data_IF_424340954842
#
_entry.id   IF_424340954842
#
_cell.length_a   1.000
_cell.length_b   1.000
_cell.length_c   1.000
_cell.angle_alpha   90.00
_cell.angle_beta   90.00
_cell.angle_gamma   90.00
#
_symmetry.space_group_name_H-M   'P 1'
#
loop_
_entity.id
_entity.type
_entity.pdbx_description
1 polymer ?
#
# COMPACT_ATOMS: atom_id res chain seq x y z
N UNK A 1 -8.09 -0.17 -17.69
CA UNK A 1 -7.99 -1.48 -18.14
C UNK A 1 -9.06 -1.21 -18.69
N UNK A 2 -9.52 -2.07 -19.99
CA UNK A 2 -10.81 -2.69 -20.25
C UNK A 2 -10.79 -4.17 -20.27
N UNK A 3 -11.49 -4.97 -19.26
CA UNK A 3 -11.84 -6.08 -19.42
C UNK A 3 -13.02 -6.72 -19.99
N UNK A 4 -13.45 -7.44 -21.01
CA UNK A 4 -14.51 -7.66 -22.46
C UNK A 4 -15.04 -8.75 -20.67
N UNK A 5 -16.28 -8.94 -20.50
CA UNK A 5 -17.36 -8.96 -19.79
C UNK A 5 -17.27 -9.62 -18.22
N UNK A 6 -16.46 -8.21 -17.97
CA UNK A 6 -16.82 -7.85 -16.21
C UNK A 6 -17.12 -6.46 -16.31
N UNK A 7 -17.59 -6.68 -15.02
CA UNK A 7 -18.42 -5.55 -14.66
C UNK A 7 -17.40 -3.78 -14.27
N UNK A 8 -17.87 -3.36 -14.28
CA UNK A 8 -17.09 -1.62 -14.55
C UNK A 8 -16.06 -1.79 -13.33
N UNK A 9 -17.32 -2.22 -12.02
CA UNK A 9 -16.49 -1.84 -10.77
C UNK A 9 -15.28 -2.92 -10.66
N UNK A 10 -15.81 -4.14 -10.95
CA UNK A 10 -14.20 -5.23 -10.90
C UNK A 10 -13.49 -4.91 -11.83
N UNK A 11 -13.36 -4.12 -13.25
CA UNK A 11 -11.81 -3.74 -13.70
C UNK A 11 -11.76 -2.52 -12.86
N UNK A 12 -12.51 -1.50 -12.41
CA UNK A 12 -11.95 -0.83 -11.57
C UNK A 12 -10.72 -1.26 -10.29
N UNK A 13 -11.17 -1.95 -9.49
CA UNK A 13 -10.83 -3.00 -8.54
C UNK A 13 -9.82 -3.54 -9.20
N UNK A 14 -9.56 -4.29 -10.25
CA UNK A 14 -7.71 -4.93 -11.05
C UNK A 14 -7.14 -3.71 -11.41
N UNK A 15 -7.81 -2.66 -11.97
CA UNK A 15 -7.06 -1.54 -12.12
C UNK A 15 -6.67 -0.61 -10.86
N UNK A 16 -6.65 -0.51 -9.75
CA UNK A 16 -6.43 -0.44 -8.60
C UNK A 16 -5.49 -1.02 -7.66
N UNK A 17 -5.72 -2.25 -7.38
CA UNK A 17 -4.56 -3.19 -7.51
C UNK A 17 -3.40 -3.17 -8.20
N UNK A 18 -3.51 -2.93 -9.60
CA UNK A 18 -2.44 -3.01 -10.18
C UNK A 18 -1.78 -1.43 -9.95
N UNK A 19 -2.32 -0.56 -10.00
CA UNK A 19 -2.08 1.12 -9.44
C UNK A 19 -1.27 0.93 -8.52
N UNK A 20 -1.59 0.22 -7.19
CA UNK A 20 -0.91 -0.04 -5.75
C UNK A 20 0.59 -0.55 -5.80
N UNK A 21 0.24 -1.82 -6.90
CA UNK A 21 1.28 -2.90 -6.88
C UNK A 21 2.28 -1.84 -7.63
N UNK A 22 1.95 -0.89 -8.57
CA UNK A 22 3.42 -0.75 -9.38
C UNK A 22 3.51 0.68 -8.69
N UNK A 23 3.03 1.49 -7.90
CA UNK A 23 3.37 2.51 -6.93
C UNK A 23 4.09 1.67 -6.00
N UNK A 24 4.22 0.52 -4.82
CA UNK A 24 5.00 -0.25 -4.11
C UNK A 24 6.17 -0.19 -4.73
N UNK A 25 6.41 -0.40 -6.34
CA UNK A 25 7.65 -0.94 -6.78
C UNK A 25 8.14 0.49 -6.93
N UNK A 26 7.72 1.54 -7.73
CA UNK A 26 8.24 2.77 -7.30
C UNK A 26 8.61 3.34 -6.06
N UNK A 27 7.93 2.95 -5.14
CA UNK A 27 8.62 3.18 -3.48
C UNK A 27 9.66 2.21 -3.10
N UNK A 28 9.98 0.95 -3.84
CA UNK A 28 10.83 0.37 -3.38
C UNK A 28 12.09 0.72 -4.21
N UNK A 29 12.26 1.58 -5.12
CA UNK A 29 12.81 1.87 -5.97
C UNK A 29 13.43 2.76 -5.22
N UNK A 30 12.89 4.11 -5.00
CA UNK A 30 13.12 5.19 -4.24
C UNK A 30 13.87 5.03 -3.30
N UNK A 31 13.54 4.27 -2.07
CA UNK A 31 13.98 4.04 -1.00
C UNK A 31 15.76 2.99 -1.43
N UNK A 32 15.21 2.43 -2.48
CA UNK A 32 17.13 1.96 -2.97
C UNK A 32 17.89 2.60 -3.23
N UNK A 33 17.25 3.77 -4.09
CA UNK A 33 18.48 5.51 -4.19
C UNK A 33 18.79 5.91 -3.81
N UNK A 34 18.01 5.92 -2.65
CA UNK A 34 18.34 6.93 -1.25
C UNK A 34 18.89 5.97 0.50
N UNK A 35 19.40 4.52 -0.14
CA UNK A 35 19.95 3.96 0.78
C UNK A 35 18.82 3.23 2.15
N UNK A 36 17.73 3.92 1.84
CA UNK A 36 16.70 3.83 3.29
C UNK A 36 16.54 2.38 3.25
N UNK A 37 17.18 1.51 4.47
CA UNK A 37 17.10 0.52 4.88
C UNK A 37 15.81 0.28 6.04
N UNK A 38 15.80 1.22 6.33
CA UNK A 38 14.75 1.09 7.59
C UNK A 38 13.54 1.97 7.40
N UNK A 39 12.62 1.73 7.47
CA UNK A 39 11.41 2.60 6.87
C UNK A 39 10.95 3.18 7.82
N UNK A 40 11.11 2.90 8.97
CA UNK A 40 10.95 3.05 10.37
C UNK A 40 11.23 5.04 10.64
N UNK A 41 11.96 5.27 9.81
CA UNK A 41 12.95 6.75 9.65
C UNK A 41 11.41 7.44 8.64
N UNK A 42 11.23 6.89 8.14
CA UNK A 42 10.42 7.70 6.55
C UNK A 42 8.62 7.79 7.81
N UNK A 43 8.27 6.74 8.89
CA UNK A 43 7.49 7.29 9.24
C UNK A 43 7.22 8.06 10.59
N UNK A 44 8.38 8.54 10.89
CA UNK A 44 9.01 9.52 11.63
C UNK A 44 8.13 11.17 10.80
N UNK A 45 9.06 11.19 9.70
CA UNK A 45 9.24 12.50 8.88
C UNK A 45 7.59 12.22 8.17
N UNK A 46 7.03 11.44 7.91
CA UNK A 46 5.93 11.26 7.19
C UNK A 46 4.26 10.49 7.93
N UNK A 47 4.12 11.10 8.68
CA UNK A 47 2.48 10.35 9.58
C UNK A 47 1.64 9.77 8.56
N UNK A 48 1.14 8.90 8.93
CA UNK A 48 0.21 8.22 8.38
C UNK A 48 -1.04 7.95 9.05
N UNK A 49 -1.49 8.75 9.81
CA UNK A 49 -2.88 8.64 10.54
C UNK A 49 -4.23 8.66 9.77
N UNK A 50 -4.59 9.72 8.83
CA UNK A 50 -4.87 10.09 8.08
C UNK A 50 -5.81 9.18 6.91
N UNK A 51 -4.38 8.52 6.25
CA UNK A 51 -4.49 7.23 5.38
C UNK A 51 -5.21 6.09 6.36
N UNK A 52 -4.73 5.90 7.06
CA UNK A 52 -4.59 4.92 8.37
C UNK A 52 -6.00 4.56 8.79
N UNK A 53 -6.71 5.91 8.98
CA UNK A 53 -8.02 5.90 9.68
C UNK A 53 -8.99 5.42 8.56
N UNK A 54 -8.63 6.42 7.48
CA UNK A 54 -9.45 6.18 5.63
C UNK A 54 -9.60 4.26 5.61
N UNK A 55 -8.39 3.67 5.15
CA UNK A 55 -7.86 2.44 5.24
C UNK A 55 -8.85 1.76 6.20
N UNK A 56 -9.03 1.61 7.26
CA UNK A 56 -9.77 1.12 8.37
C UNK A 56 -11.10 1.35 7.97
N UNK A 57 -11.67 2.65 7.88
CA UNK A 57 -12.77 2.65 7.60
C UNK A 57 -13.91 2.24 6.47
N UNK A 58 -12.82 1.37 5.52
CA UNK A 58 -13.28 0.74 4.17
C UNK A 58 -12.57 -1.12 4.70
N UNK A 59 -12.39 -1.33 5.85
CA UNK A 59 -12.22 -2.34 6.36
C UNK A 59 -13.50 -3.17 7.09
N UNK A 60 -14.84 -3.03 6.21
CA UNK A 60 -16.01 -3.71 7.24
C UNK A 60 -16.24 -4.94 6.95
N UNK A 61 -15.34 -5.47 5.92
CA UNK A 61 -15.12 -6.88 5.64
C UNK A 61 -14.00 -7.86 6.71
N UNK A 62 -14.14 -8.66 7.40
CA UNK A 62 -12.94 -9.43 7.60
C UNK A 62 -12.24 -10.02 6.72
N UNK A 63 -12.99 -10.39 6.03
CA UNK A 63 -12.61 -11.44 5.26
C UNK A 63 -11.37 -11.29 3.79
N UNK A 64 -11.94 -9.61 3.59
CA UNK A 64 -10.59 -9.41 2.63
C UNK A 64 -9.33 -9.16 3.49
N UNK A 65 -9.29 -9.30 4.55
CA UNK A 65 -7.85 -8.91 5.23
C UNK A 65 -7.29 -10.56 5.15
N UNK A 66 -8.14 -11.39 6.02
CA UNK A 66 -8.12 -12.98 6.19
C UNK A 66 -7.16 -13.71 4.95
N UNK A 67 -8.00 -13.28 3.62
CA UNK A 67 -7.86 -13.38 2.10
C UNK A 67 -6.44 -13.02 2.28
N UNK A 68 -6.05 -11.96 2.24
CA UNK A 68 -4.73 -11.21 1.92
C UNK A 68 -3.52 -12.05 3.14
N UNK A 69 -4.13 -12.52 4.21
CA UNK A 69 -3.23 -12.79 5.19
C UNK A 69 -2.53 -14.08 5.04
N UNK A 70 -3.42 -14.94 4.30
CA UNK A 70 -3.83 -16.16 4.17
C UNK A 70 -2.70 -16.68 2.82
N UNK A 71 -2.28 -15.61 2.40
CA UNK A 71 -1.32 -15.96 0.76
C UNK A 71 -0.20 -15.53 1.24
N UNK A 72 0.15 -14.90 2.46
CA UNK A 72 1.48 -14.46 2.95
C UNK A 72 2.00 -16.02 3.72
N UNK A 73 3.67 -15.91 3.34
CA UNK A 73 4.49 -17.00 3.73
C UNK A 73 5.18 -16.68 4.84
N UNK A 74 5.60 -15.03 4.80
CA UNK A 74 6.24 -14.58 5.76
C UNK A 74 5.53 -13.97 7.20
N UNK A 75 6.12 -14.90 8.15
CA UNK A 75 5.24 -14.98 9.63
C UNK A 75 5.57 -13.53 9.70
N UNK A 76 6.81 -12.79 9.73
CA UNK A 76 6.63 -11.35 10.32
C UNK A 76 5.96 -10.48 9.84
N UNK A 77 5.68 -10.83 8.39
CA UNK A 77 4.63 -9.67 7.47
C UNK A 77 3.85 -10.13 7.64
N UNK A 78 3.05 -11.72 8.41
CA UNK A 78 1.38 -12.36 9.08
C UNK A 78 1.32 -11.35 10.44
N UNK A 79 2.56 -11.11 11.55
CA UNK A 79 2.15 -10.50 12.35
C UNK A 79 1.86 -8.36 12.50
N UNK A 80 2.89 -8.33 11.31
CA UNK A 80 2.59 -6.78 11.25
C UNK A 80 1.46 -6.66 11.03
N UNK A 81 0.54 -7.16 9.85
CA UNK A 81 -0.84 -7.39 8.98
C UNK A 81 -1.89 -7.82 10.24
N UNK A 82 -1.51 -8.45 10.61
CA UNK A 82 -2.16 -8.96 12.48
C UNK A 82 -2.40 -7.78 13.33
N UNK A 83 -1.28 -6.94 13.52
CA UNK A 83 -1.30 -5.37 14.68
C UNK A 83 -1.72 -4.49 13.90
N UNK A 84 -1.36 -4.70 12.69
CA UNK A 84 -2.61 -3.42 11.85
C UNK A 84 -3.92 -3.67 11.52
N UNK A 85 -4.70 -4.98 11.69
CA UNK A 85 -5.70 -5.21 11.63
C UNK A 85 -6.70 -5.09 12.85
N UNK A 86 -6.01 -5.24 13.92
CA UNK A 86 -5.76 -5.21 15.60
C UNK A 86 -6.57 -3.94 16.15
N UNK A 87 -5.97 -2.62 15.38
CA UNK A 87 -5.85 -1.35 15.47
C UNK A 87 -4.64 -0.60 15.87
N UNK A 88 -3.31 -1.38 15.72
CA UNK A 88 -2.06 -0.68 16.11
C UNK A 88 -1.37 0.26 15.53
N UNK A 89 -0.53 1.00 15.50
CA UNK A 89 -0.46 2.32 15.06
C UNK A 89 0.81 1.33 14.09
N UNK A 90 0.20 0.73 12.89
CA UNK A 90 1.02 0.27 11.92
C UNK A 90 0.99 0.49 10.23
N UNK A 91 2.25 0.92 9.94
CA UNK A 91 2.11 2.18 8.37
C UNK A 91 1.38 1.07 7.72
N UNK A 92 0.85 1.70 7.10
CA UNK A 92 0.24 1.21 5.65
C UNK A 92 0.77 0.59 5.10
N UNK A 93 1.92 0.99 4.84
CA UNK A 93 2.76 0.63 3.55
C UNK A 93 2.77 -1.37 4.49
N UNK A 94 2.63 -1.94 5.06
CA UNK A 94 2.60 -3.28 5.20
C UNK A 94 1.62 -4.44 4.11
N UNK A 95 0.59 -3.35 4.39
CA UNK A 95 -0.37 -3.68 3.45
C UNK A 95 -0.26 -3.40 1.76
N UNK A 96 0.66 -2.49 1.58
CA UNK A 96 0.78 -2.28 0.16
C UNK A 96 1.53 -3.33 -0.13
N UNK A 97 2.70 -3.67 0.36
CA UNK A 97 3.76 -4.93 0.12
C UNK A 97 3.18 -6.42 0.45
N UNK A 98 1.98 -6.40 1.23
CA UNK A 98 1.07 -7.59 0.92
C UNK A 98 0.48 -7.83 -0.54
N UNK A 99 -0.30 -6.44 -0.52
CA UNK A 99 -0.68 -6.97 -2.04
C UNK A 99 -0.28 -6.59 -3.23
N UNK A 100 1.26 -6.26 -3.40
CA UNK A 100 1.82 -6.07 -4.15
C UNK A 100 2.09 -7.60 -4.27
N UNK A 101 2.33 -8.36 -3.52
CA UNK A 101 2.71 -10.04 -3.46
C UNK A 101 2.17 -10.79 -3.78
N UNK A 102 0.87 -10.83 -3.15
CA UNK A 102 -0.24 -11.75 -3.51
C UNK A 102 -0.45 -11.04 -5.22
N UNK A 103 -1.30 -10.27 -5.48
CA UNK A 103 -1.47 -9.65 -6.62
C UNK A 103 -0.48 -10.43 -7.72
N UNK A 104 0.72 -9.82 -7.59
CA UNK A 104 1.88 -10.21 -8.62
C UNK A 104 1.61 -11.69 -9.00
N UNK A 105 1.44 -12.69 -8.02
CA UNK A 105 1.35 -14.14 -7.34
C UNK A 105 -0.10 -14.80 -8.41
N UNK A 106 -0.68 -13.72 -8.51
CA UNK A 106 -2.28 -13.86 -9.55
C UNK A 106 -3.26 -14.18 -8.67
N UNK A 107 -3.21 -14.21 -6.90
CA UNK A 107 -3.58 -14.40 -5.67
C UNK A 107 -5.06 -14.07 -5.24
N UNK A 108 -4.61 -12.36 -6.15
CA UNK A 108 -5.52 -11.45 -4.93
C UNK A 108 -6.67 -11.27 -6.28
N UNK A 109 -7.61 -11.20 -5.97
CA UNK A 109 -8.97 -10.04 -6.87
C UNK A 109 -9.82 -9.00 -6.30
N UNK A 110 -10.27 -8.21 -6.94
CA UNK A 110 -11.02 -7.38 -6.03
C UNK A 110 -12.29 -7.71 -5.07
N UNK A 111 -12.88 -8.97 -5.80
CA UNK A 111 -13.69 -9.49 -4.26
C UNK A 111 -13.24 -10.49 -3.94
N UNK A 112 -11.80 -10.63 -3.78
CA UNK A 112 -11.38 -11.69 -2.29
C UNK A 112 -12.24 -11.63 -1.23
N UNK A 113 -12.67 -12.98 -0.76
CA UNK A 113 -13.05 -12.66 0.59
C UNK A 113 -14.73 -12.22 0.47
N UNK A 114 -14.74 -11.84 -0.22
CA UNK A 114 -16.78 -11.04 -0.96
C UNK A 114 -16.17 -9.65 -0.40
N UNK A 115 -15.28 -9.33 -0.31
CA UNK A 115 -14.98 -7.39 -0.62
C UNK A 115 -15.45 -6.49 -1.70
N UNK A 116 -15.69 -5.23 -1.42
CA UNK A 116 -16.14 -4.66 -2.74
C UNK A 116 -15.30 -4.40 -3.41
N UNK A 117 -15.32 -4.22 -4.42
CA UNK A 117 -14.24 -3.41 -5.33
C UNK A 117 -14.00 -2.20 -5.13
N UNK A 118 -15.08 -1.35 -4.58
CA UNK A 118 -14.88 -0.01 -4.66
C UNK A 118 -14.42 0.11 -3.39
N UNK A 119 -14.55 -0.97 -2.21
CA UNK A 119 -13.48 -0.58 -0.63
C UNK A 119 -12.34 -1.00 -1.21
N UNK A 120 -11.80 -2.11 -1.96
CA UNK A 120 -10.11 -2.09 -2.68
C UNK A 120 -9.64 -1.41 -3.57
N UNK A 121 -10.65 -0.58 -4.11
CA UNK A 121 -10.60 0.76 -5.19
C UNK A 121 -9.96 2.24 -3.61
N UNK A 122 -10.99 2.14 -2.98
CA UNK A 122 -10.22 3.49 -1.62
C UNK A 122 -8.97 2.78 -1.33
N UNK A 123 -9.20 1.75 -0.69
CA UNK A 123 -7.65 1.30 0.63
C UNK A 123 -6.77 1.07 -0.89
N UNK A 124 -6.87 1.19 -1.90
CA UNK A 124 -5.84 1.26 -3.02
C UNK A 124 -5.24 2.30 -2.99
N UNK A 125 -6.28 3.40 -3.37
CA UNK A 125 -5.89 4.54 -3.55
C UNK A 125 -5.39 5.79 -2.44
N UNK A 126 -6.22 5.16 -1.37
CA UNK A 126 -5.27 5.81 0.15
C UNK A 126 -3.55 5.04 0.15
N UNK A 127 -3.27 3.75 -0.40
CA UNK A 127 -2.11 3.58 -0.61
C UNK A 127 -1.30 3.99 -1.62
N UNK A 128 -1.81 4.80 -2.68
CA UNK A 128 -0.98 5.12 -3.38
C UNK A 128 -0.45 6.49 -3.14
N UNK A 129 -1.44 7.33 -2.91
CA UNK A 129 -1.66 8.96 -2.02
C UNK A 129 -0.35 8.74 -1.02
N UNK A 130 -0.04 8.11 -0.12
CA UNK A 130 0.73 7.83 0.90
C UNK A 130 1.99 7.36 0.44
N UNK A 131 2.24 6.70 -0.70
CA UNK A 131 3.22 5.90 -1.18
C UNK A 131 4.00 7.38 -2.43
N UNK A 132 3.11 8.12 -2.35
CA UNK A 132 3.72 9.15 -3.24
C UNK A 132 3.83 10.72 -2.22
N UNK A 133 3.32 10.77 -1.74
CA UNK A 133 3.77 12.07 -0.38
C UNK A 133 4.47 11.70 0.16
N UNK A 134 4.96 10.54 0.74
CA UNK A 134 6.47 10.39 1.02
C UNK A 134 7.76 10.24 0.01
N UNK A 135 7.19 10.64 -0.91
CA UNK A 135 8.41 10.10 -2.19
C UNK A 135 8.51 11.55 -2.55
N UNK A 136 7.35 12.05 -2.43
CA UNK A 136 7.39 13.66 -2.90
C UNK A 136 8.45 14.31 -1.54
N UNK A 137 8.02 13.98 -0.44
CA UNK A 137 8.58 14.51 1.13
C UNK A 137 9.96 14.85 0.70
N UNK A 138 10.60 13.21 0.47
CA UNK A 138 11.76 12.55 0.45
C UNK A 138 12.71 13.60 -0.31
N UNK A 139 12.04 13.32 -1.45
CA UNK A 139 12.87 13.86 -3.09
C UNK A 139 12.99 15.30 -2.64
N UNK A 140 12.03 16.09 -2.09
CA UNK A 140 12.53 17.69 -2.13
C UNK A 140 13.64 18.05 -1.05
N UNK A 141 13.10 16.87 0.50
CA UNK A 141 14.09 16.98 1.74
C UNK A 141 16.14 16.79 1.01
N UNK A 142 15.91 15.71 0.11
CA UNK A 142 17.39 15.23 -0.15
C UNK A 142 17.80 16.72 -1.56
N UNK A 143 16.47 17.13 -2.25
CA UNK A 143 17.57 17.98 -3.00
C UNK A 143 17.91 19.51 -2.12
N UNK A 144 16.77 19.83 -1.23
CA UNK A 144 17.39 20.96 -0.72
C UNK A 144 18.86 20.69 0.21
N UNK A 145 18.93 19.72 0.92
CA UNK A 145 20.40 19.07 1.13
C UNK A 145 21.27 19.11 0.33
N UNK A 146 21.05 18.65 -0.65
CA UNK A 146 22.13 18.91 -2.02
C UNK A 146 22.26 20.66 -2.30
N UNK A 147 21.29 21.33 -2.68
CA UNK A 147 21.70 22.67 -3.19
C UNK A 147 23.09 23.13 -1.94
N UNK A 148 22.39 22.93 -0.14
CA UNK A 148 23.23 23.61 0.39
C UNK A 148 24.54 23.02 0.44
N UNK A 149 24.99 22.10 -0.23
CA UNK A 149 26.26 21.47 -0.02
C UNK A 149 27.02 22.28 -1.21
N UNK A 150 26.40 22.82 -2.01
CA UNK A 150 26.93 23.00 -3.95
C UNK A 150 27.03 24.74 -3.74
N UNK A 151 26.11 25.22 -2.97
CA UNK A 151 26.15 26.58 -3.01
C UNK A 151 26.84 27.34 -1.94
#
# INVERSE_FOLDING_TARGET
>A
MQLEGYADQTVAGYSALMRASLHWTAFEMFKKALNIKDTREIFKLHPFDSHLETIRACFTSKDFFQVVRGHLTDNKQKQQLDAFAAGDQISPLVLAKALRHIFFHGALTPNAGGASPAEVVIICDELCKYMVEVIDGEFFRHTEELIKVIG
#
